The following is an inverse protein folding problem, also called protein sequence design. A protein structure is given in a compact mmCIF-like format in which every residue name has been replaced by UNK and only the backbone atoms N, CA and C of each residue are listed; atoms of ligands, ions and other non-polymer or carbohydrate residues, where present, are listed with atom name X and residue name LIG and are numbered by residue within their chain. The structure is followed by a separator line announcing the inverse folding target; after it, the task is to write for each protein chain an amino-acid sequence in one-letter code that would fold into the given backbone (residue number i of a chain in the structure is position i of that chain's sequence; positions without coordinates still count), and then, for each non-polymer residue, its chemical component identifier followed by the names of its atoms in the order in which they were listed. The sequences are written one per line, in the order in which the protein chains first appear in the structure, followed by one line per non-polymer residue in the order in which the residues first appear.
data_IF_810619959358
#
_entry.id   IF_810619959358
#
_cell.length_a   1.000
_cell.length_b   1.000
_cell.length_c   1.000
_cell.angle_alpha   90.00
_cell.angle_beta   90.00
_cell.angle_gamma   90.00
#
_symmetry.space_group_name_H-M   'P 1'
#
loop_
_entity.id
_entity.type
_entity.pdbx_description
1 polymer ?
#
# COMPACT_ATOMS: atom_id res chain seq x y z
N UNK A 1 -27.11 13.23 38.97
CA UNK A 1 -27.24 13.88 37.79
C UNK A 1 -26.70 12.64 36.16
N UNK A 2 -27.78 11.92 35.64
CA UNK A 2 -27.26 11.25 34.48
C UNK A 2 -26.08 12.31 33.73
N UNK A 3 -24.70 11.75 33.35
CA UNK A 3 -24.15 12.28 32.40
C UNK A 3 -25.28 12.66 31.15
N UNK A 4 -25.02 14.28 30.36
CA UNK A 4 -25.43 14.56 29.25
C UNK A 4 -24.62 14.58 27.91
N UNK A 5 -23.28 14.23 28.30
CA UNK A 5 -21.98 14.81 27.93
C UNK A 5 -22.23 13.25 26.94
N UNK A 6 -22.66 12.34 27.15
CA UNK A 6 -22.46 11.22 26.07
C UNK A 6 -23.58 10.67 25.31
N UNK A 7 -24.29 11.84 24.80
CA UNK A 7 -25.12 11.25 24.06
C UNK A 7 -25.04 12.06 22.54
N UNK A 8 -25.02 10.91 21.27
CA UNK A 8 -24.78 11.44 20.22
C UNK A 8 -25.59 12.30 19.81
N UNK A 9 -25.53 13.53 19.50
CA UNK A 9 -26.54 14.64 18.87
C UNK A 9 -26.66 14.16 17.52
N UNK A 10 -28.09 14.26 17.37
CA UNK A 10 -28.94 13.72 16.43
C UNK A 10 -29.13 11.99 16.66
N UNK A 11 -29.72 11.06 17.00
CA UNK A 11 -30.24 9.65 16.63
C UNK A 11 -31.59 10.32 16.80
N UNK A 12 -31.70 9.11 15.75
CA UNK A 12 -33.53 9.45 15.19
C UNK A 12 -34.36 8.74 16.27
N UNK A 13 -34.68 10.26 16.92
CA UNK A 13 -35.64 10.16 18.12
C UNK A 13 -35.34 11.29 19.78
N UNK A 14 -33.70 11.82 18.93
CA UNK A 14 -33.08 12.54 20.22
C UNK A 14 -33.26 14.29 19.87
N UNK A 15 -34.15 14.48 18.53
CA UNK A 15 -33.70 15.87 18.10
C UNK A 15 -35.40 16.39 18.24
N UNK A 16 -35.15 17.87 18.86
CA UNK A 16 -36.46 18.15 19.00
C UNK A 16 -37.08 18.49 17.59
N UNK A 17 -38.38 19.35 17.51
CA UNK A 17 -39.30 19.60 16.42
C UNK A 17 -38.39 19.87 15.20
N UNK A 18 -37.74 19.19 14.12
CA UNK A 18 -37.37 19.25 13.16
C UNK A 18 -37.88 20.34 12.27
N UNK A 19 -37.49 21.08 11.23
CA UNK A 19 -38.72 21.50 10.30
C UNK A 19 -39.40 19.87 9.25
N UNK A 20 -40.54 19.83 8.99
CA UNK A 20 -40.41 18.71 8.19
C UNK A 20 -39.63 18.32 6.84
N UNK A 21 -39.34 19.86 6.24
CA UNK A 21 -38.53 19.38 4.93
C UNK A 21 -37.09 18.91 5.65
N UNK A 22 -36.65 18.86 6.35
CA UNK A 22 -35.25 18.78 6.95
C UNK A 22 -34.97 17.16 6.36
N UNK A 23 -33.48 17.62 5.73
CA UNK A 23 -33.08 16.15 5.12
C UNK A 23 -32.51 15.26 6.97
N UNK A 24 -32.64 14.23 6.91
CA UNK A 24 -32.06 13.24 7.81
C UNK A 24 -30.22 13.60 7.94
N UNK A 25 -30.20 13.73 9.32
CA UNK A 25 -28.57 14.10 9.79
C UNK A 25 -28.50 12.95 10.36
N UNK A 26 -27.02 11.91 10.10
CA UNK A 26 -26.59 10.76 10.99
C UNK A 26 -25.66 11.39 10.87
N UNK A 27 -25.27 11.19 12.31
CA UNK A 27 -23.63 11.50 12.81
C UNK A 27 -23.41 10.75 14.17
N UNK A 28 -21.92 10.67 14.19
CA UNK A 28 -21.65 10.36 15.91
C UNK A 28 -20.68 8.98 15.89
N UNK A 29 -20.21 9.04 14.04
CA UNK A 29 -19.61 7.64 14.04
C UNK A 29 -18.14 7.75 13.91
N UNK A 30 -17.26 6.91 13.69
CA UNK A 30 -16.03 6.84 13.17
C UNK A 30 -15.84 6.35 12.25
N UNK A 31 -15.43 6.52 10.69
CA UNK A 31 -15.21 5.31 9.58
C UNK A 31 -13.33 5.69 9.39
N UNK A 32 -12.73 4.14 9.45
CA UNK A 32 -12.15 3.91 9.10
C UNK A 32 -11.75 3.63 7.91
N UNK A 33 -10.78 4.25 7.05
CA UNK A 33 -10.49 3.78 5.46
C UNK A 33 -9.22 3.23 5.29
N UNK A 34 -8.73 1.78 5.12
CA UNK A 34 -7.97 1.17 4.70
C UNK A 34 -7.58 1.87 2.84
N UNK A 35 -6.54 1.97 2.66
CA UNK A 35 -5.92 2.30 1.11
C UNK A 35 -4.71 1.90 0.57
N UNK A 36 -5.12 1.08 -0.74
CA UNK A 36 -3.95 0.49 -1.12
C UNK A 36 -3.94 0.74 -2.27
N UNK A 37 -2.93 0.58 -3.30
CA UNK A 37 -2.18 1.56 -4.21
C UNK A 37 -3.71 1.43 -5.84
N UNK A 38 -3.82 0.07 -5.73
CA UNK A 38 -5.09 -0.26 -6.56
C UNK A 38 -4.75 -1.10 -7.73
N UNK A 39 -5.79 -1.47 -8.47
CA UNK A 39 -5.43 -2.51 -9.51
C UNK A 39 -6.51 -2.28 -10.73
N UNK A 40 -6.48 -2.93 -11.57
CA UNK A 40 -7.01 -3.01 -12.66
C UNK A 40 -8.61 -3.81 -12.52
N UNK A 41 -9.59 -3.74 -12.98
CA UNK A 41 -10.88 -4.25 -13.18
C UNK A 41 -10.69 -5.59 -14.07
N UNK A 42 -9.74 -5.77 -14.58
CA UNK A 42 -9.43 -6.62 -15.34
C UNK A 42 -8.16 -6.79 -16.42
N UNK A 43 -7.78 -8.27 -16.86
CA UNK A 43 -6.48 -8.03 -17.46
C UNK A 43 -6.47 -7.80 -18.93
N UNK A 44 -7.88 -7.03 -19.39
CA UNK A 44 -7.92 -6.86 -20.30
C UNK A 44 -7.32 -5.91 -20.99
N UNK A 45 -7.11 -5.45 -22.02
CA UNK A 45 -6.67 -4.21 -22.47
C UNK A 45 -7.41 -2.53 -22.09
N UNK A 46 -9.16 -2.89 -22.50
CA UNK A 46 -9.47 -1.26 -21.83
C UNK A 46 -9.36 -1.11 -20.45
N UNK A 47 -9.91 -2.45 -19.19
CA UNK A 47 -9.53 -2.35 -17.66
C UNK A 47 -8.19 -2.04 -17.73
N UNK A 48 -6.83 -2.53 -18.28
CA UNK A 48 -5.82 -2.06 -18.17
C UNK A 48 -5.23 -0.60 -18.33
N UNK A 49 -5.83 0.21 -19.49
CA UNK A 49 -5.67 1.04 -20.20
C UNK A 49 -6.58 2.59 -19.54
N UNK A 50 -7.87 1.71 -18.41
CA UNK A 50 -8.31 2.44 -17.91
C UNK A 50 -7.44 3.13 -16.56
N UNK A 51 -6.80 1.39 -15.86
CA UNK A 51 -5.94 1.59 -14.21
C UNK A 51 -4.92 2.46 -14.89
N UNK A 52 -3.93 2.40 -15.69
CA UNK A 52 -2.78 2.83 -16.70
C UNK A 52 -3.40 4.66 -16.70
N UNK A 53 -4.09 4.47 -17.37
CA UNK A 53 -4.43 6.03 -17.54
C UNK A 53 -4.44 6.99 -16.17
N UNK A 54 -5.33 6.50 -15.52
CA UNK A 54 -5.57 6.56 -14.02
C UNK A 54 -4.68 7.28 -13.16
N UNK A 55 -3.59 5.87 -12.95
CA UNK A 55 -2.34 6.12 -12.17
C UNK A 55 -1.64 7.12 -12.90
N UNK A 56 -0.69 7.00 -14.02
CA UNK A 56 -0.02 7.19 -14.76
C UNK A 56 -0.26 8.98 -14.62
N UNK A 57 -1.49 9.54 -14.65
CA UNK A 57 -1.82 10.95 -14.70
C UNK A 57 -1.96 11.63 -13.39
N UNK A 58 -1.63 10.75 -12.59
CA UNK A 58 -1.63 11.65 -10.99
C UNK A 58 -0.10 12.09 -11.25
N UNK A 59 -0.14 13.51 -10.63
CA UNK A 59 1.30 14.82 -10.56
C UNK A 59 1.90 14.03 -9.53
N UNK A 60 1.69 13.26 -8.63
CA UNK A 60 2.27 12.97 -7.55
C UNK A 60 3.72 11.79 -7.84
N UNK A 61 3.09 11.04 -9.00
CA UNK A 61 4.05 9.98 -9.57
C UNK A 61 4.51 10.35 -10.97
N UNK A 62 4.18 11.23 -11.73
CA UNK A 62 4.73 11.39 -12.90
C UNK A 62 5.08 13.60 -12.57
N UNK A 63 6.12 13.65 -12.47
CA UNK A 63 6.39 15.25 -12.07
C UNK A 63 6.89 16.15 -13.90
N UNK A 64 5.81 15.69 -14.51
CA UNK A 64 6.07 16.01 -15.74
C UNK A 64 5.31 17.12 -16.11
N UNK A 65 5.06 18.49 -16.52
CA UNK A 65 4.44 19.63 -16.75
C UNK A 65 2.68 18.36 -17.90
N UNK A 66 1.69 18.85 -17.13
CA UNK A 66 0.51 17.91 -17.59
C UNK A 66 0.09 17.91 -18.45
N UNK A 67 0.03 18.97 -19.82
CA UNK A 67 -0.34 19.46 -20.95
C UNK A 67 0.59 18.63 -22.08
N UNK A 68 1.72 18.45 -21.27
CA UNK A 68 2.73 17.78 -22.18
C UNK A 68 2.67 16.52 -21.77
N UNK A 69 2.61 15.93 -20.74
CA UNK A 69 2.37 14.64 -20.21
C UNK A 69 1.28 14.12 -20.86
N UNK A 70 0.54 14.62 -20.71
CA UNK A 70 -0.84 13.80 -21.38
C UNK A 70 -0.83 13.15 -22.81
N UNK A 71 -0.38 14.08 -23.59
CA UNK A 71 0.14 13.65 -24.95
C UNK A 71 1.12 12.26 -25.54
N UNK A 72 2.10 12.64 -24.51
CA UNK A 72 2.70 11.15 -24.30
C UNK A 72 2.00 10.26 -23.80
N UNK A 73 1.08 10.04 -22.67
CA UNK A 73 0.78 9.61 -21.74
C UNK A 73 -0.42 8.56 -22.63
N UNK A 74 -1.38 9.56 -23.74
CA UNK A 74 -2.51 9.23 -23.66
C UNK A 74 -2.10 8.45 -25.77
N UNK A 75 -1.56 8.75 -25.91
CA UNK A 75 -0.33 8.93 -27.38
C UNK A 75 -0.21 7.15 -27.46
N UNK A 76 1.44 7.19 -26.99
CA UNK A 76 2.11 6.35 -27.15
C UNK A 76 2.24 5.10 -26.25
N UNK A 77 2.08 5.53 -24.97
CA UNK A 77 1.90 4.88 -23.80
C UNK A 77 0.79 4.24 -23.57
N UNK A 78 -0.63 4.49 -24.06
CA UNK A 78 -1.23 3.72 -23.45
C UNK A 78 -2.10 3.44 -24.50
N UNK A 79 -1.39 3.31 -26.46
CA UNK A 79 -1.41 2.49 -26.85
C UNK A 79 -0.18 1.21 -26.52
N UNK A 80 0.51 0.82 -26.06
CA UNK A 80 0.66 -0.41 -26.46
C UNK A 80 1.16 -0.80 -24.83
N UNK A 81 1.50 -0.20 -23.52
CA UNK A 81 1.53 -0.90 -22.07
C UNK A 81 0.29 -1.40 -22.00
N UNK A 82 -0.89 -1.34 -21.81
CA UNK A 82 -1.76 -1.78 -21.33
C UNK A 82 -1.71 -3.52 -22.16
N UNK A 83 -1.27 -3.88 -23.22
CA UNK A 83 -1.32 -4.98 -23.46
C UNK A 83 -0.78 -6.05 -23.30
N UNK A 84 0.83 -5.22 -22.57
CA UNK A 84 2.44 -5.48 -21.90
C UNK A 84 1.83 -5.68 -20.62
N UNK A 85 1.37 -5.05 -19.83
CA UNK A 85 0.67 -5.08 -18.40
C UNK A 85 -0.28 -6.31 -18.54
N UNK A 86 -1.56 -5.93 -18.79
CA UNK A 86 -1.96 -7.48 -19.10
C UNK A 86 -1.69 -8.70 -19.54
N UNK A 87 -0.93 -8.92 -19.89
CA UNK A 87 -0.32 -10.11 -20.10
C UNK A 87 0.40 -10.34 -18.70
N UNK A 88 1.12 -9.81 -18.02
CA UNK A 88 2.22 -9.96 -16.66
C UNK A 88 0.99 -9.96 -15.55
N UNK A 89 -0.22 -9.13 -15.69
CA UNK A 89 -1.37 -9.60 -14.56
C UNK A 89 -1.67 -10.71 -14.29
N UNK A 90 -2.27 -11.37 -15.92
CA UNK A 90 -2.60 -12.67 -16.11
C UNK A 90 -1.79 -14.00 -15.33
N UNK A 91 -0.73 -13.31 -15.53
CA UNK A 91 0.24 -14.23 -14.73
C UNK A 91 -0.09 -14.73 -13.15
N UNK A 92 -0.71 -13.50 -12.60
CA UNK A 92 -0.55 -13.48 -11.30
C UNK A 92 -2.23 -13.55 -10.79
N UNK A 93 -3.34 -13.02 -12.18
CA UNK A 93 -4.89 -13.22 -11.70
C UNK A 93 -5.39 -14.54 -11.47
N UNK A 94 -6.06 -14.49 -10.04
CA UNK A 94 -6.32 -15.22 -9.67
C UNK A 94 -8.05 -15.70 -9.41
N UNK A 95 -8.35 -16.42 -9.80
CA UNK A 95 -10.34 -17.04 -9.92
C UNK A 95 -10.95 -15.79 -9.35
N UNK A 96 -10.69 -15.52 -8.12
CA UNK A 96 -11.47 -14.22 -7.27
C UNK A 96 -11.15 -12.52 -7.76
N UNK A 97 -9.75 -12.38 -8.79
CA UNK A 97 -9.15 -11.39 -9.25
C UNK A 97 -8.00 -11.02 -8.97
N UNK A 98 -7.54 -9.62 -8.54
CA UNK A 98 -6.31 -9.39 -8.48
C UNK A 98 -5.83 -9.72 -7.38
N UNK A 99 -4.72 -10.28 -6.83
CA UNK A 99 -4.54 -10.65 -5.73
C UNK A 99 -4.24 -9.30 -4.80
N UNK A 100 -3.80 -8.06 -4.62
CA UNK A 100 -3.75 -6.92 -3.84
C UNK A 100 -4.98 -6.56 -3.73
N UNK A 101 -6.49 -6.25 -4.24
CA UNK A 101 -7.40 -6.24 -4.01
C UNK A 101 -8.03 -7.16 -3.21
N UNK A 102 -8.27 -8.36 -3.17
CA UNK A 102 -8.29 -9.69 -2.36
C UNK A 102 -7.84 -9.55 -0.62
N UNK A 103 -6.41 -9.52 -0.62
CA UNK A 103 -5.85 -8.86 0.21
C UNK A 103 -6.48 -7.64 1.13
N UNK A 104 -6.69 -6.85 0.68
CA UNK A 104 -7.15 -5.47 1.11
C UNK A 104 -8.40 -5.27 1.28
N UNK A 105 -9.27 -6.59 0.99
CA UNK A 105 -10.46 -6.33 1.16
C UNK A 105 -10.60 -7.70 2.59
N UNK A 106 -9.90 -8.49 2.64
CA UNK A 106 -9.82 -9.47 3.53
C UNK A 106 -9.30 -8.61 4.71
N UNK A 107 -8.26 -7.83 4.55
CA UNK A 107 -7.62 -6.88 5.60
C UNK A 107 -8.66 -6.03 6.09
N UNK A 108 -9.61 -5.84 5.38
CA UNK A 108 -10.46 -4.77 6.00
C UNK A 108 -11.73 -5.71 6.85
N UNK A 109 -11.78 -6.68 6.10
CA UNK A 109 -12.78 -7.84 6.80
C UNK A 109 -12.48 -8.24 8.03
N UNK A 110 -11.55 -8.52 8.53
CA UNK A 110 -10.51 -9.05 9.15
C UNK A 110 -10.40 -8.18 10.67
N UNK A 111 -9.81 -6.29 10.29
CA UNK A 111 -10.10 -5.64 11.25
C UNK A 111 -11.32 -5.74 11.56
N UNK A 112 -12.74 -5.26 10.80
CA UNK A 112 -13.64 -5.43 11.14
C UNK A 112 -14.01 -6.02 11.76
N UNK A 113 -14.03 -7.49 11.86
CA UNK A 113 -14.40 -8.58 12.41
C UNK A 113 -13.87 -8.11 14.58
N UNK A 114 -12.45 -7.51 14.03
CA UNK A 114 -11.53 -7.52 15.68
C UNK A 114 -11.91 -6.42 16.27
N UNK A 115 -12.47 -5.05 15.33
CA UNK A 115 -12.53 -3.60 15.90
C UNK A 115 -13.47 -3.06 16.05
N UNK A 116 -14.70 -3.63 14.69
CA UNK A 116 -15.59 -3.02 14.20
C UNK A 116 -16.95 -3.03 15.23
N UNK A 117 -17.91 -1.65 15.35
CA UNK A 117 -19.00 -1.63 15.88
C UNK A 117 -19.76 -0.61 15.53
N UNK A 118 -21.06 -0.82 15.76
CA UNK A 118 -21.98 0.27 15.46
C UNK A 118 -21.37 2.12 15.51
N UNK A 119 -20.52 2.06 16.51
CA UNK A 119 -19.47 3.23 16.06
C UNK A 119 -18.37 3.35 15.61
N UNK A 120 -17.72 2.30 15.42
CA UNK A 120 -16.47 2.26 14.23
C UNK A 120 -16.65 1.27 13.33
N UNK A 121 -16.82 1.88 12.23
CA UNK A 121 -17.15 1.20 11.33
C UNK A 121 -15.79 1.35 9.64
N UNK A 122 -14.79 -0.13 9.41
CA UNK A 122 -14.00 -0.16 8.51
C UNK A 122 -14.55 -0.79 7.34
N UNK A 123 -13.83 0.20 6.66
CA UNK A 123 -13.54 0.09 5.02
C UNK A 123 -13.19 -0.35 4.05
N UNK A 124 -12.66 -0.27 2.60
CA UNK A 124 -11.57 0.02 2.73
C UNK A 124 -11.74 0.76 0.87
N UNK A 125 -10.50 1.46 -0.07
CA UNK A 125 -10.16 2.18 -1.38
C UNK A 125 -9.21 1.46 -1.79
N UNK A 126 -9.24 1.58 -3.29
CA UNK A 126 -7.69 1.33 -3.68
C UNK A 126 -7.60 3.15 -4.61
N UNK A 127 -6.62 3.48 -4.27
CA UNK A 127 -6.01 4.93 -4.56
C UNK A 127 -6.34 5.37 -6.17
N UNK A 128 -6.16 4.12 -6.75
CA UNK A 128 -6.16 3.84 -8.40
C UNK A 128 -7.66 2.75 -8.29
N UNK A 129 -8.23 3.29 -9.69
CA UNK A 129 -9.27 1.90 -10.08
C UNK A 129 -10.43 1.94 -8.79
N UNK A 130 -10.58 0.55 -8.53
CA UNK A 130 -11.92 0.33 -7.76
C UNK A 130 -11.82 -0.14 -6.44
N UNK A 131 -12.73 -0.29 -5.72
CA UNK A 131 -13.64 0.36 -5.44
C UNK A 131 -12.92 2.17 -4.97
N UNK A 132 -12.61 3.20 -5.07
CA UNK A 132 -12.71 4.34 -5.52
C UNK A 132 -12.43 5.40 -3.66
N UNK A 133 -11.55 5.92 -3.76
CA UNK A 133 -11.89 6.78 -2.25
C UNK A 133 -12.47 7.57 -2.33
N UNK A 134 -13.00 8.40 -3.53
CA UNK A 134 -14.37 9.30 -2.58
C UNK A 134 -15.69 8.36 -3.13
N UNK A 135 -15.89 7.34 -3.44
CA UNK A 135 -17.06 6.23 -3.38
C UNK A 135 -17.11 5.84 -2.15
N UNK A 136 -15.87 5.77 -1.57
CA UNK A 136 -15.99 5.06 -0.06
C UNK A 136 -16.35 5.79 1.02
N UNK A 137 -15.31 6.96 0.58
CA UNK A 137 -15.91 8.30 1.77
C UNK A 137 -17.27 8.83 1.36
N UNK A 138 -17.98 8.80 0.87
CA UNK A 138 -19.36 9.17 0.14
C UNK A 138 -20.12 8.03 0.99
N UNK A 139 -19.70 7.00 1.24
CA UNK A 139 -20.30 5.59 1.52
C UNK A 139 -20.26 5.84 3.15
N UNK A 140 -19.08 6.09 3.71
CA UNK A 140 -19.15 6.04 4.93
C UNK A 140 -19.41 7.18 5.49
N UNK A 141 -19.82 8.68 4.90
CA UNK A 141 -20.30 9.94 5.46
C UNK A 141 -22.10 9.36 5.58
N UNK A 142 -22.46 8.73 4.23
CA UNK A 142 -23.64 8.46 4.12
C UNK A 142 -24.39 7.02 5.87
N UNK A 143 -23.39 6.79 6.06
CA UNK A 143 -23.38 6.10 7.14
C UNK A 143 -24.11 6.31 8.52
N UNK A 144 -22.82 7.61 8.73
CA UNK A 144 -22.86 8.84 9.51
C UNK A 144 -21.35 8.77 9.94
N UNK A 145 -20.64 8.59 9.35
CA UNK A 145 -19.11 9.28 10.16
C UNK A 145 -18.95 10.44 10.04
N UNK A 146 -18.97 11.00 11.07
CA UNK A 146 -18.72 12.52 10.74
C UNK A 146 -17.09 12.75 11.38
N UNK A 147 -16.48 11.83 11.45
CA UNK A 147 -14.78 11.40 11.74
C UNK A 147 -14.42 10.37 10.96
N UNK A 148 -13.18 10.58 10.49
CA UNK A 148 -12.84 9.57 9.29
C UNK A 148 -11.15 9.74 9.26
N UNK A 149 -10.82 8.38 10.16
CA UNK A 149 -9.25 8.54 9.48
C UNK A 149 -8.71 7.44 8.06
N UNK A 150 -8.02 7.85 7.52
CA UNK A 150 -7.81 7.61 6.01
C UNK A 150 -5.86 6.55 6.17
N UNK A 151 -5.85 5.08 5.66
CA UNK A 151 -4.81 4.61 6.39
C UNK A 151 -4.08 4.03 5.31
N UNK A 152 -3.40 5.13 4.56
CA UNK A 152 -2.30 4.52 3.27
C UNK A 152 -1.63 3.37 4.19
N UNK A 153 -1.83 1.99 3.50
CA UNK A 153 -1.31 0.78 3.87
C UNK A 153 0.06 0.83 2.83
N UNK A 154 1.05 1.95 3.06
CA UNK A 154 2.25 2.04 2.54
C UNK A 154 3.39 1.84 4.00
N UNK A 155 4.29 1.07 4.37
CA UNK A 155 4.72 1.27 5.85
C UNK A 155 5.78 2.39 5.58
N UNK A 156 6.69 2.84 4.37
CA UNK A 156 7.47 4.14 4.15
C UNK A 156 6.44 5.25 3.22
N UNK A 157 6.72 6.15 3.98
CA UNK A 157 6.48 7.26 3.12
C UNK A 157 6.75 7.86 1.54
N UNK A 158 5.82 7.94 0.57
CA UNK A 158 6.25 8.69 -0.37
C UNK A 158 5.56 9.08 -1.12
N UNK A 159 5.83 10.73 -1.57
CA UNK A 159 4.61 11.66 -2.50
C UNK A 159 4.35 10.63 -3.62
N UNK A 160 5.03 9.91 -4.23
CA UNK A 160 3.90 8.91 -4.87
C UNK A 160 2.96 8.00 -4.41
N UNK A 161 3.14 7.84 -2.98
CA UNK A 161 1.96 7.02 -2.77
C UNK A 161 1.12 7.25 -1.31
N UNK A 162 1.60 8.05 -0.23
CA UNK A 162 0.89 8.99 0.82
C UNK A 162 0.04 9.70 0.65
N UNK A 163 1.11 10.90 -0.30
CA UNK A 163 0.91 11.76 -0.49
C UNK A 163 -0.06 11.95 -1.40
N UNK A 164 -0.50 11.01 -2.71
CA UNK A 164 -1.66 10.72 -3.71
C UNK A 164 -2.74 10.62 -2.77
N UNK A 165 -2.69 9.27 -2.07
CA UNK A 165 -3.85 8.86 -0.73
C UNK A 165 -4.37 10.27 -0.28
N UNK A 166 -3.36 11.48 0.71
CA UNK A 166 -4.27 12.19 1.15
C UNK A 166 -4.54 13.34 -0.19
N UNK A 167 -4.03 13.84 -1.63
CA UNK A 167 -4.22 14.61 -2.25
C UNK A 167 -5.68 13.83 -2.47
N UNK A 168 -5.57 12.93 -2.94
CA UNK A 168 -7.04 12.32 -3.77
C UNK A 168 -8.10 12.19 -2.30
N UNK A 169 -8.48 11.82 -1.08
CA UNK A 169 -8.60 12.16 -0.18
C UNK A 169 -9.07 13.55 -0.03
N UNK A 170 -8.42 14.79 0.36
CA UNK A 170 -9.15 16.24 0.32
C UNK A 170 -9.64 16.89 -1.11
N UNK A 171 -9.40 15.94 -2.33
CA UNK A 171 -10.37 16.24 -3.71
C UNK A 171 -11.88 16.02 -3.46
N UNK A 172 -11.80 14.44 -3.07
CA UNK A 172 -13.45 14.36 -2.33
C UNK A 172 -13.79 15.08 -1.55
N UNK A 173 -12.83 15.61 -0.41
CA UNK A 173 -13.81 16.56 0.73
C UNK A 173 -14.28 17.93 -0.19
N UNK A 174 -13.58 18.83 -1.05
CA UNK A 174 -13.71 19.78 -1.61
C UNK A 174 -15.02 19.60 -2.20
N UNK A 175 -15.75 18.58 -2.53
CA UNK A 175 -16.71 18.33 -3.25
C UNK A 175 -18.44 18.01 -2.26
N UNK A 176 -17.82 18.08 -0.75
CA UNK A 176 -18.82 17.47 0.25
C UNK A 176 -19.27 19.20 0.89
N UNK A 177 -20.52 18.92 0.67
CA UNK A 177 -20.80 20.31 2.09
C UNK A 177 -21.08 20.62 2.84
N UNK A 178 -20.91 19.34 3.41
CA UNK A 178 -20.48 19.05 5.29
C UNK A 178 -19.55 17.56 4.84
N UNK A 179 -18.37 18.14 5.52
CA UNK A 179 -16.96 17.59 5.64
C UNK A 179 -17.07 16.62 6.61
N UNK A 180 -16.46 15.72 7.01
CA UNK A 180 -16.29 15.11 8.38
C UNK A 180 -14.92 15.70 8.94
N UNK A 181 -14.32 15.46 9.76
CA UNK A 181 -13.67 15.40 10.45
C UNK A 181 -12.26 14.51 9.86
N UNK A 182 -11.12 14.74 9.36
CA UNK A 182 -10.48 13.90 9.19
C UNK A 182 -8.84 13.96 9.58
N UNK A 183 -8.47 12.62 9.58
CA UNK A 183 -7.17 12.60 10.09
C UNK A 183 -6.28 11.19 8.60
N UNK A 184 -5.37 11.57 8.46
CA UNK A 184 -4.29 10.73 7.72
C UNK A 184 -3.28 10.15 8.37
N UNK A 185 -2.90 8.68 8.10
CA UNK A 185 -1.62 7.67 9.25
C UNK A 185 -0.42 8.42 8.71
N UNK A 186 0.13 8.49 9.69
CA UNK A 186 1.90 8.60 9.23
C UNK A 186 2.07 7.28 8.77
N UNK A 187 3.46 7.89 8.64
CA UNK A 187 4.18 6.40 7.87
C UNK A 187 4.71 5.23 8.94
N UNK A 188 4.42 4.01 8.84
CA UNK A 188 4.89 3.30 10.35
C UNK A 188 5.95 1.93 9.94
N UNK A 189 7.06 2.31 8.75
CA UNK A 189 8.39 2.21 8.44
C UNK A 189 8.86 1.78 9.48
N UNK A 190 8.81 2.00 11.01
CA UNK A 190 9.86 1.76 11.95
C UNK A 190 8.86 1.66 13.25
N UNK A 191 7.73 1.60 13.46
CA UNK A 191 6.80 0.95 14.26
C UNK A 191 7.05 -0.63 14.44
N UNK A 192 7.23 -0.71 16.33
CA UNK A 192 7.58 -2.01 16.93
C UNK A 192 6.86 -3.00 16.69
N UNK A 193 5.91 -3.18 16.24
CA UNK A 193 5.01 -3.91 15.70
C UNK A 193 4.92 -4.39 14.20
N UNK A 194 5.29 -3.36 13.18
CA UNK A 194 5.60 -3.92 12.36
C UNK A 194 6.90 -4.47 12.05
N UNK A 195 7.98 -4.19 12.61
CA UNK A 195 9.25 -4.25 12.16
C UNK A 195 9.10 -6.10 12.81
N UNK A 196 8.24 -6.24 14.24
CA UNK A 196 8.60 -7.21 14.77
C UNK A 196 7.73 -8.54 13.85
N UNK A 197 6.36 -8.27 13.23
CA UNK A 197 5.49 -8.84 12.28
C UNK A 197 7.01 -9.23 10.86
N UNK A 198 7.40 -8.39 10.76
CA UNK A 198 8.01 -8.42 9.30
C UNK A 198 9.61 -9.78 9.70
N UNK A 199 9.84 -9.03 10.94
CA UNK A 199 11.15 -9.99 11.33
C UNK A 199 10.58 -11.47 11.14
N UNK A 200 9.27 -11.54 12.48
CA UNK A 200 8.72 -12.84 12.15
C UNK A 200 8.47 -14.05 11.18
N UNK A 201 7.94 -12.99 10.20
CA UNK A 201 7.29 -13.54 8.33
C UNK A 201 8.76 -13.67 7.86
N UNK A 202 9.79 -13.27 7.88
CA UNK A 202 11.06 -13.98 7.45
C UNK A 202 11.54 -15.45 7.95
N UNK A 203 11.94 -14.63 9.76
CA UNK A 203 12.57 -15.96 10.47
C UNK A 203 11.48 -17.21 10.37
N UNK A 204 10.38 -17.50 10.37
CA UNK A 204 9.76 -18.46 9.64
C UNK A 204 9.75 -19.07 8.46
N UNK A 205 9.89 -18.08 7.38
CA UNK A 205 9.94 -18.72 5.86
C UNK A 205 11.97 -19.19 5.79
N UNK A 206 12.62 -18.67 6.39
CA UNK A 206 14.10 -18.81 6.44
C UNK A 206 14.42 -20.24 7.64
N UNK A 207 13.26 -20.71 7.99
CA UNK A 207 13.31 -22.16 8.66
C UNK A 207 12.71 -23.08 7.97
N UNK A 208 11.74 -22.87 6.96
CA UNK A 208 11.04 -23.72 5.96
C UNK A 208 11.60 -23.83 4.42
N UNK A 209 12.76 -23.42 4.85
CA UNK A 209 14.00 -23.27 3.76
C UNK A 209 14.64 -24.42 3.25
N UNK A 210 14.86 -25.20 2.23
CA UNK A 210 15.50 -26.47 2.06
C UNK A 210 17.36 -26.13 1.80
N UNK A 211 17.70 -24.69 1.77
CA UNK A 211 18.99 -24.13 2.00
C UNK A 211 19.10 -23.26 2.68
N UNK A 212 20.52 -22.87 2.96
CA UNK A 212 20.62 -21.66 3.68
C UNK A 212 21.32 -20.54 2.84
N UNK A 213 20.57 -19.19 3.23
CA UNK A 213 20.91 -18.23 2.31
C UNK A 213 22.38 -17.23 2.42
N UNK A 214 23.00 -17.07 1.33
CA UNK A 214 24.06 -16.59 1.54
C UNK A 214 23.71 -15.11 1.83
N UNK A 215 23.07 -14.17 1.44
CA UNK A 215 22.40 -12.87 1.52
C UNK A 215 21.14 -13.04 1.78
N UNK A 216 20.08 -11.91 2.13
CA UNK A 216 18.85 -11.31 1.98
C UNK A 216 18.86 -10.49 1.19
N UNK A 217 18.12 -10.03 0.23
CA UNK A 217 17.90 -9.02 -0.55
C UNK A 217 16.26 -8.31 -0.33
N UNK A 218 16.62 -7.32 0.50
CA UNK A 218 15.71 -6.11 0.97
C UNK A 218 15.21 -5.27 -0.61
N UNK A 219 14.13 -5.34 -1.23
CA UNK A 219 13.76 -4.85 -2.42
C UNK A 219 12.35 -3.92 -2.35
N UNK A 220 12.90 -2.68 -2.64
CA UNK A 220 11.67 -1.59 -2.26
C UNK A 220 11.36 -1.25 -3.90
N UNK A 221 10.21 -0.61 -4.28
CA UNK A 221 9.71 0.12 -5.55
C UNK A 221 10.56 0.92 -5.32
N UNK A 222 11.33 1.35 -6.42
CA UNK A 222 11.87 2.22 -7.14
C UNK A 222 11.38 3.90 -7.47
N UNK A 223 11.63 4.89 -6.91
CA UNK A 223 11.32 5.98 -7.09
C UNK A 223 12.50 7.12 -8.06
N UNK A 224 12.24 8.09 -8.78
CA UNK A 224 13.10 8.89 -9.49
C UNK A 224 14.00 9.89 -8.48
N UNK A 225 15.55 9.73 -8.45
CA UNK A 225 16.50 10.26 -7.67
C UNK A 225 16.41 11.45 -7.54
N UNK A 226 15.31 12.16 -8.44
CA UNK A 226 14.96 13.66 -8.86
C UNK A 226 13.88 13.87 -7.74
N UNK A 227 13.41 12.72 -7.11
CA UNK A 227 12.39 13.13 -5.63
C UNK A 227 12.76 13.09 -4.55
N UNK A 228 13.69 12.27 -4.40
CA UNK A 228 14.61 12.24 -3.03
C UNK A 228 15.59 13.53 -3.00
N UNK A 229 15.69 14.02 -4.46
CA UNK A 229 16.61 15.65 -4.28
C UNK A 229 15.98 16.61 -4.11
N UNK A 230 14.42 16.35 -4.15
CA UNK A 230 13.06 17.21 -3.18
C UNK A 230 12.70 16.77 -2.10
N UNK A 231 13.54 16.45 -1.22
CA UNK A 231 13.27 16.30 0.03
C UNK A 231 11.83 15.00 0.25
N UNK A 232 11.52 13.97 -0.37
CA UNK A 232 11.01 12.60 -0.55
C UNK A 232 12.04 11.79 0.62
N UNK A 233 11.32 11.75 2.11
CA UNK A 233 12.30 10.63 2.88
C UNK A 233 11.97 9.06 2.78
N UNK A 234 11.55 8.62 1.04
CA UNK A 234 11.36 7.27 1.13
C UNK A 234 12.39 6.61 1.59
N UNK A 235 14.22 7.06 0.27
CA UNK A 235 15.09 6.37 0.68
C UNK A 235 15.54 5.96 2.24
N UNK A 236 15.57 7.03 3.42
CA UNK A 236 16.15 7.30 4.23
C UNK A 236 15.07 5.80 5.21
N UNK A 237 13.46 5.95 5.00
CA UNK A 237 12.78 5.00 5.58
C UNK A 237 13.08 3.55 5.06
N UNK A 238 13.40 3.40 3.77
CA UNK A 238 13.45 1.66 3.19
C UNK A 238 15.33 1.33 4.16
N UNK A 239 15.80 2.31 4.38
CA UNK A 239 17.10 1.64 4.79
C UNK A 239 17.38 1.88 6.18
N UNK A 240 15.84 2.51 7.01
CA UNK A 240 15.58 2.64 8.61
C UNK A 240 14.76 1.05 8.70
N UNK A 241 13.71 0.86 7.72
CA UNK A 241 13.45 -0.74 7.58
C UNK A 241 14.29 -1.49 8.01
N UNK A 242 15.37 -1.92 6.42
CA UNK A 242 15.83 -2.69 6.68
C UNK A 242 17.42 -2.84 7.64
N UNK A 243 17.67 -2.19 8.12
CA UNK A 243 18.44 -1.56 9.56
C UNK A 243 17.37 -2.70 10.71
N UNK A 244 16.65 -2.18 11.21
CA UNK A 244 15.94 -2.52 12.19
C UNK A 244 15.52 -3.96 11.92
N UNK A 245 14.84 -4.55 10.80
CA UNK A 245 14.93 -6.03 10.75
C UNK A 245 16.09 -6.90 10.64
N UNK A 246 17.09 -6.04 10.25
CA UNK A 246 18.95 -7.05 10.38
C UNK A 246 18.94 -7.28 11.89
N UNK A 247 19.00 -6.17 12.64
CA UNK A 247 19.36 -6.06 14.00
C UNK A 247 18.04 -6.79 15.01
N UNK A 248 16.85 -7.31 14.55
CA UNK A 248 16.23 -7.51 15.32
C UNK A 248 16.38 -9.36 15.28
N UNK A 249 16.95 -9.52 13.70
CA UNK A 249 17.47 -10.96 13.77
C UNK A 249 18.65 -11.50 13.85
N UNK A 250 19.57 -10.55 14.23
CA UNK A 250 20.42 -10.33 15.01
C UNK A 250 21.79 -10.33 13.63
N UNK A 251 21.23 -10.39 12.21
CA UNK A 251 22.22 -10.36 11.14
C UNK A 251 23.38 -9.74 11.11
N UNK A 252 24.57 -10.02 10.07
CA UNK A 252 25.61 -9.05 10.01
C UNK A 252 25.59 -8.36 9.14
N UNK A 253 26.27 -6.81 8.90
CA UNK A 253 25.64 -5.45 8.54
C UNK A 253 26.20 -5.77 7.11
N UNK A 254 26.36 -7.03 6.46
CA UNK A 254 26.97 -6.93 4.94
C UNK A 254 25.31 -8.18 5.08
N UNK A 255 25.02 -8.68 5.67
CA UNK A 255 23.74 -9.84 5.25
C UNK A 255 22.72 -9.48 4.47
N UNK A 256 22.42 -8.75 4.85
CA UNK A 256 20.48 -7.68 3.90
C UNK A 256 20.88 -6.72 2.99
N UNK A 257 21.12 -6.59 1.81
CA UNK A 257 20.99 -5.64 0.80
C UNK A 257 19.67 -5.17 0.94
N UNK A 258 19.91 -3.39 0.79
CA UNK A 258 18.95 -2.84 0.24
C UNK A 258 19.17 -2.92 -1.29
N UNK A 259 17.99 -2.73 -1.82
CA UNK A 259 17.33 -2.47 -3.68
C UNK A 259 16.54 -2.30 -3.72
N UNK A 260 16.35 -1.49 -5.19
CA UNK A 260 15.59 -0.87 -5.64
C UNK A 260 14.56 -1.42 -7.00
N UNK A 261 13.59 -1.54 -6.57
CA UNK A 261 13.01 -2.20 -8.19
C UNK A 261 12.09 -1.46 -9.20
N UNK A 262 11.51 -1.89 -10.49
CA UNK A 262 10.70 -1.53 -11.27
C UNK A 262 10.90 0.02 -11.60
N UNK A 263 12.37 0.22 -12.08
CA UNK A 263 12.79 1.48 -12.69
C UNK A 263 12.10 1.40 -14.05
N UNK A 264 12.16 2.24 -14.80
CA UNK A 264 11.40 2.80 -16.32
C UNK A 264 11.95 4.17 -16.75
N UNK A 265 12.06 4.04 -17.75
CA UNK A 265 12.44 5.46 -18.39
C UNK A 265 13.86 5.54 -18.18
N UNK A 266 14.34 7.30 -18.86
CA UNK A 266 15.65 7.01 -19.24
C UNK A 266 16.03 8.05 -18.14
N UNK A 267 15.61 8.09 -16.43
CA UNK A 267 15.78 8.97 -15.68
C UNK A 267 16.56 8.38 -14.62
N UNK A 268 17.43 8.83 -13.83
CA UNK A 268 18.08 8.03 -12.73
C UNK A 268 17.20 7.90 -11.57
N UNK A 269 17.15 6.91 -11.14
CA UNK A 269 15.87 6.25 -10.48
C UNK A 269 16.98 5.99 -8.92
N UNK A 270 16.75 5.93 -7.62
CA UNK A 270 17.17 5.31 -6.22
C UNK A 270 18.54 4.07 -6.62
N UNK A 271 19.18 3.67 -6.25
CA UNK A 271 20.27 2.26 -6.29
C UNK A 271 20.63 1.71 -5.14
N UNK A 272 20.75 0.67 -5.10
CA UNK A 272 21.28 0.27 -6.03
C UNK A 272 19.97 -1.03 -6.83
N UNK A 273 20.03 -0.54 -7.90
CA UNK A 273 18.83 -1.57 -8.73
C UNK A 273 19.10 -2.90 -8.55
N UNK A 274 17.82 -3.56 -8.00
CA UNK A 274 17.42 -5.00 -7.93
C UNK A 274 18.08 -5.35 -9.12
N UNK A 275 17.56 -5.56 -10.14
CA UNK A 275 18.05 -6.45 -11.53
C UNK A 275 19.80 -6.45 -11.45
N UNK A 276 20.05 -5.57 -11.13
CA UNK A 276 21.44 -5.44 -11.68
C UNK A 276 22.34 -6.02 -10.59
N UNK A 277 21.72 -6.10 -9.03
CA UNK A 277 22.09 -6.88 -7.93
C UNK A 277 21.78 -8.34 -8.72
N UNK A 278 20.89 -8.87 -8.87
CA UNK A 278 20.79 -9.53 -8.93
C UNK A 278 21.50 -10.62 -10.35
N UNK A 279 21.74 -10.21 -10.89
CA UNK A 279 22.69 -10.72 -12.29
C UNK A 279 24.29 -10.18 -11.63
N UNK A 280 24.67 -9.38 -10.59
CA UNK A 280 26.15 -9.43 -9.95
C UNK A 280 26.22 -10.52 -9.24
N UNK A 281 25.40 -10.78 -8.06
CA UNK A 281 25.64 -11.28 -6.86
C UNK A 281 25.99 -12.44 -6.71
N UNK A 282 25.71 -13.84 -8.04
CA UNK A 282 26.10 -14.72 -8.30
C UNK A 282 27.93 -14.61 -8.83
N UNK A 283 28.21 -13.83 -9.25
CA UNK A 283 29.92 -13.68 -9.64
C UNK A 283 30.68 -13.31 -8.39
N UNK A 284 29.74 -12.56 -7.27
CA UNK A 284 30.34 -12.66 -6.21
C UNK A 284 30.67 -13.36 -5.33
N UNK A 285 30.07 -14.84 -5.45
CA UNK A 285 30.05 -16.15 -4.73
C UNK A 285 28.80 -15.93 -3.95
N UNK A 286 27.43 -15.64 -4.08
CA UNK A 286 26.58 -15.47 -3.86
C UNK A 286 25.03 -16.15 -4.77
N UNK A 287 25.35 -17.78 -3.91
CA UNK A 287 24.76 -18.78 -4.63
C UNK A 287 23.21 -19.15 -4.19
N UNK A 288 22.88 -19.01 -2.87
CA UNK A 288 21.60 -18.39 -2.25
C UNK A 288 21.04 -17.55 -1.91
N UNK A 289 19.98 -17.33 -2.02
CA UNK A 289 19.32 -16.09 -2.37
C UNK A 289 17.66 -15.80 -1.50
N UNK A 290 17.62 -15.17 -0.76
CA UNK A 290 16.23 -14.39 -0.69
C UNK A 290 16.05 -13.38 -0.53
N UNK A 291 14.70 -13.24 -1.12
CA UNK A 291 14.18 -11.98 -1.44
C UNK A 291 12.50 -11.47 -0.42
N UNK A 292 12.95 -10.21 0.09
CA UNK A 292 11.70 -9.78 0.74
C UNK A 292 11.67 -8.33 0.08
N UNK A 293 10.46 -7.99 0.33
CA UNK A 293 9.86 -6.86 -0.41
C UNK A 293 8.99 -6.04 1.39
N UNK A 294 9.97 -5.29 1.63
CA UNK A 294 9.01 -4.67 2.74
C UNK A 294 8.61 -3.24 2.55
N UNK A 295 8.31 -3.17 1.12
CA UNK A 295 7.24 -1.57 0.88
C UNK A 295 6.18 -2.10 0.80
N UNK A 296 5.58 -3.26 0.42
CA UNK A 296 4.41 -4.21 0.42
C UNK A 296 3.70 -5.08 1.49
N UNK A 297 2.81 -4.14 2.40
CA UNK A 297 1.52 -5.14 3.13
C UNK A 297 1.34 -6.41 2.08
N UNK A 298 1.01 -6.05 1.09
CA UNK A 298 0.10 -7.33 0.28
C UNK A 298 0.66 -7.61 -0.62
N UNK A 299 0.76 -8.99 -1.28
CA UNK A 299 1.46 -9.34 -2.37
C UNK A 299 0.91 -9.16 -3.96
N UNK A 300 1.18 -8.60 -4.76
CA UNK A 300 0.84 -7.68 -5.83
C UNK A 300 1.69 -7.82 -7.08
N UNK A 301 1.70 -7.07 -8.20
CA UNK A 301 2.54 -7.49 -9.39
C UNK A 301 3.47 -7.42 -8.92
N UNK A 302 4.25 -6.36 -8.19
CA UNK A 302 5.29 -6.35 -7.91
C UNK A 302 6.22 -7.22 -7.32
N UNK A 303 6.04 -7.97 -6.61
CA UNK A 303 5.83 -9.27 -5.96
C UNK A 303 5.92 -10.79 -6.04
N UNK A 304 4.94 -10.37 -7.21
CA UNK A 304 4.44 -12.28 -7.17
C UNK A 304 5.16 -12.17 -9.14
N UNK A 305 5.43 -11.48 -9.53
CA UNK A 305 5.31 -11.16 -11.08
C UNK A 305 7.04 -10.69 -11.63
N UNK A 306 7.34 -9.76 -11.17
CA UNK A 306 8.57 -9.03 -10.85
C UNK A 306 9.65 -9.70 -10.28
N UNK A 307 9.60 -9.64 -8.74
CA UNK A 307 10.61 -10.78 -8.29
C UNK A 307 10.28 -11.91 -7.87
N UNK A 308 9.47 -12.75 -8.04
CA UNK A 308 8.91 -14.10 -8.04
C UNK A 308 9.24 -15.06 -8.65
N UNK A 309 9.01 -14.01 -10.15
CA UNK A 309 9.03 -15.19 -11.38
C UNK A 309 10.43 -14.36 -12.29
N UNK A 310 10.38 -13.01 -12.56
CA UNK A 310 11.21 -12.20 -13.70
C UNK A 310 13.02 -12.57 -12.59
N UNK A 311 12.83 -12.14 -11.39
CA UNK A 311 14.00 -12.08 -10.17
C UNK A 311 14.19 -13.12 -10.53
N UNK A 312 13.72 -14.30 -10.02
CA UNK A 312 14.61 -15.87 -9.77
C UNK A 312 14.90 -16.19 -11.12
N UNK A 313 13.75 -15.78 -12.48
CA UNK A 313 15.03 -16.30 -13.89
C UNK A 313 16.32 -15.37 -14.10
N UNK A 314 16.26 -14.06 -14.00
CA UNK A 314 17.71 -13.58 -13.59
C UNK A 314 18.55 -13.95 -13.06
N UNK A 315 18.61 -14.05 -11.59
CA UNK A 315 19.62 -14.50 -10.57
C UNK A 315 19.85 -16.04 -10.97
N UNK A 316 19.04 -16.96 -11.28
CA UNK A 316 19.23 -18.16 -12.02
C UNK A 316 20.40 -18.18 -12.84
N UNK A 317 20.01 -17.54 -14.29
CA UNK A 317 20.69 -17.22 -15.18
C UNK A 317 22.07 -16.79 -15.50
N UNK A 318 22.31 -16.07 -13.84
CA UNK A 318 23.70 -15.48 -13.60
C UNK A 318 24.37 -16.53 -12.79
N UNK A 319 23.53 -17.28 -12.78
CA UNK A 319 24.49 -18.30 -11.67
C UNK A 319 24.32 -18.80 -10.74
N UNK A 320 23.09 -17.95 -10.00
CA UNK A 320 22.83 -18.70 -8.81
C UNK A 320 22.35 -19.94 -8.41
N UNK A 321 22.15 -20.64 -7.35
CA UNK A 321 21.63 -21.98 -7.45
C UNK A 321 20.24 -22.68 -6.80
N UNK A 322 19.67 -21.25 -5.72
CA UNK A 322 18.36 -21.36 -4.80
C UNK A 322 18.03 -20.25 -4.70
N UNK A 323 16.99 -19.79 -4.96
CA UNK A 323 15.92 -18.20 -4.88
C UNK A 323 15.17 -18.91 -4.22
N UNK A 324 14.38 -17.54 -3.11
CA UNK A 324 12.98 -17.45 -2.83
C UNK A 324 12.39 -16.27 -2.68
N UNK A 325 11.43 -16.15 -2.16
CA UNK A 325 10.92 -15.00 -2.16
C UNK A 325 9.84 -15.30 -0.61
N UNK A 326 9.92 -13.85 0.28
CA UNK A 326 9.24 -14.06 1.00
C UNK A 326 7.68 -13.64 0.97
N UNK A 327 6.67 -14.15 1.10
CA UNK A 327 5.19 -13.63 1.09
C UNK A 327 5.18 -12.29 1.68
N UNK A 328 4.55 -11.12 1.30
CA UNK A 328 4.19 -10.04 2.19
C UNK A 328 3.34 -10.40 3.02
N UNK A 329 3.21 -9.46 4.02
CA UNK A 329 2.47 -10.03 5.24
C UNK A 329 0.70 -10.59 4.89
N UNK A 330 0.46 -9.92 3.64
CA UNK A 330 -0.55 -10.53 3.09
C UNK A 330 -1.92 -9.57 4.37
N UNK A 331 -2.99 -10.80 4.19
CA UNK A 331 -4.44 -10.83 5.79
C UNK A 331 -3.89 -11.67 6.77
N UNK A 332 -2.37 -12.09 7.48
CA UNK A 332 -2.18 -12.91 8.15
C UNK A 332 -2.42 -12.34 9.11
N UNK A 333 -2.87 -13.11 10.48
CA UNK A 333 -2.81 -12.40 12.10
C UNK A 333 -1.87 -11.35 12.45
N UNK A 334 -0.52 -11.28 11.69
CA UNK A 334 0.33 -10.47 12.10
C UNK A 334 0.53 -9.30 11.09
N UNK A 335 -0.37 -9.13 10.16
CA UNK A 335 -0.47 -8.02 9.17
C UNK A 335 -2.04 -7.26 9.97
N UNK A 336 -3.03 -7.73 10.54
CA UNK A 336 -4.19 -7.79 10.99
C UNK A 336 -3.56 -6.44 12.65
N UNK A 337 -2.62 -7.36 12.99
CA UNK A 337 -2.31 -6.87 14.46
C UNK A 337 -1.09 -5.02 14.06
N UNK A 338 -0.45 -5.07 12.53
CA UNK A 338 -0.15 -3.80 12.54
C UNK A 338 -1.20 -3.57 12.31
N UNK A 339 -1.99 -3.60 11.21
CA UNK A 339 -3.36 -2.24 10.97
C UNK A 339 -3.90 -2.30 11.91
N UNK A 340 -4.23 -2.96 13.12
CA UNK A 340 -5.16 -3.06 14.33
C UNK A 340 -4.40 -1.70 15.23
N UNK A 341 -3.27 -1.87 15.38
CA UNK A 341 -2.33 -0.90 16.59
C UNK A 341 -2.11 0.28 15.50
N UNK A 342 -1.83 0.76 14.61
CA UNK A 342 -2.01 1.78 13.21
C UNK A 342 -3.72 2.54 14.04
N UNK A 343 -4.78 1.56 13.78
CA UNK A 343 -5.99 2.21 13.55
C UNK A 343 -6.16 2.89 15.36
N UNK A 344 -6.09 1.90 16.23
CA UNK A 344 -5.92 2.51 17.39
C UNK A 344 -5.20 3.52 17.88
N UNK A 345 -3.78 3.76 17.67
CA UNK A 345 -3.21 4.85 17.81
C UNK A 345 -4.05 6.32 17.32
N UNK A 346 -4.50 6.07 15.67
CA UNK A 346 -4.76 7.44 14.73
C UNK A 346 -6.33 7.74 15.38
N UNK A 347 -7.02 6.54 15.58
CA UNK A 347 -8.55 6.77 16.25
C UNK A 347 -8.51 7.17 17.78
N UNK A 348 -7.49 7.56 18.51
CA UNK A 348 -7.27 7.67 19.83
C UNK A 348 -8.17 9.07 19.76
N UNK A 349 -9.40 9.13 21.16
CA UNK A 349 -9.72 10.10 21.55
C UNK A 349 -11.29 10.68 20.54
N UNK A 350 -11.20 9.77 19.18
CA UNK A 350 -12.42 9.51 18.43
C UNK A 350 -13.14 8.27 18.72
N UNK A 351 -12.87 6.71 19.16
CA UNK A 351 -13.41 6.14 19.15
C UNK A 351 -12.99 5.98 20.90
N UNK A 352 -13.99 5.45 21.62
CA UNK A 352 -13.26 5.24 23.14
C UNK A 352 -13.69 3.53 23.39
#
# INVERSE_FOLDING_TARGET
MPDTMTRPINRPGDVGPLPTDHPVVVQGKVGVLLVNLGTPDGTDYWSMRRYLSEFLSDPRVIEVPQPIWQLILQGPILTFRPSKSGRAYKKIWTKEGSPLLLYTMRQAEALKARIGSDHLLVDFAMNYGNPSIPSKLAKLKAQGCDRICVIPLYPQYSATTTASVCDRTFKALEKMRWQPAMRTAASFHDQPVYIDALANSISTHLEDLEFTPDRVLMSYHGIPKAYFDKGDPYHCQCHKTTRLVAEQLGWADDFAITTFQSRFGPTQWLQPYTDKTLEALPSEGVKNLVVVSPAFISDCLETLEELAMEGEEEFMEAGGEAYSVVPCLNDSPAAIDVIEDIVRRETAGWAN
#
